data_IF_503513904463
#
_entry.id   IF_503513904463
#
_cell.length_a   1.000
_cell.length_b   1.000
_cell.length_c   1.000
_cell.angle_alpha   90.00
_cell.angle_beta   90.00
_cell.angle_gamma   90.00
#
_symmetry.space_group_name_H-M   'P 1'
#
loop_
_entity.id
_entity.type
_entity.pdbx_description
1 polymer ?
#
# COMPACT_ATOMS: atom_id res chain seq x y z
N UNK A 1 -17.02 41.47 -71.43
CA UNK A 1 -17.51 40.57 -70.69
C UNK A 1 -17.45 39.11 -71.22
N UNK A 2 -16.91 38.29 -70.75
CA UNK A 2 -17.31 36.91 -70.89
C UNK A 2 -18.59 35.73 -70.26
N UNK A 3 -19.16 35.26 -71.40
CA UNK A 3 -20.27 34.53 -71.06
C UNK A 3 -20.08 32.91 -70.64
N UNK A 4 -18.96 32.93 -70.55
CA UNK A 4 -18.65 31.15 -69.55
C UNK A 4 -18.33 31.29 -68.60
N UNK A 5 -17.94 32.50 -68.09
CA UNK A 5 -17.56 32.62 -66.59
C UNK A 5 -18.50 33.45 -65.93
N UNK A 6 -18.87 33.09 -64.54
CA UNK A 6 -19.84 34.07 -64.12
C UNK A 6 -18.99 34.28 -62.64
N UNK A 7 -17.73 35.38 -62.34
CA UNK A 7 -16.80 35.07 -61.20
C UNK A 7 -17.73 35.92 -60.00
N UNK A 8 -18.74 36.48 -60.46
CA UNK A 8 -19.70 37.52 -59.09
C UNK A 8 -20.49 35.97 -58.57
N UNK A 9 -20.62 35.31 -59.22
CA UNK A 9 -21.95 33.77 -58.79
C UNK A 9 -20.84 32.92 -58.22
N UNK A 10 -19.66 32.60 -58.33
CA UNK A 10 -18.63 31.74 -58.23
C UNK A 10 -18.00 32.48 -57.00
N UNK A 11 -17.74 33.42 -56.64
CA UNK A 11 -17.58 33.94 -55.53
C UNK A 11 -18.78 34.01 -54.12
N UNK A 12 -19.85 34.23 -54.31
CA UNK A 12 -20.83 34.11 -54.32
C UNK A 12 -21.43 32.60 -53.59
N UNK A 13 -20.54 31.70 -54.40
CA UNK A 13 -21.06 30.41 -54.08
C UNK A 13 -20.01 29.62 -53.02
N UNK A 14 -18.44 30.62 -53.01
CA UNK A 14 -17.08 30.22 -51.99
C UNK A 14 -18.24 30.62 -50.66
N UNK A 15 -18.72 32.12 -50.74
CA UNK A 15 -18.88 32.53 -48.80
C UNK A 15 -20.02 31.63 -48.86
N UNK A 16 -21.46 31.55 -49.68
CA UNK A 16 -22.26 30.62 -49.28
C UNK A 16 -21.50 29.29 -48.88
N UNK A 17 -20.65 28.47 -49.26
CA UNK A 17 -20.10 27.47 -48.63
C UNK A 17 -19.15 27.86 -47.24
N UNK A 18 -18.41 28.55 -47.29
CA UNK A 18 -18.09 29.13 -45.88
C UNK A 18 -19.13 29.66 -44.64
N UNK A 19 -20.18 29.85 -45.01
CA UNK A 19 -21.38 30.03 -43.58
C UNK A 19 -21.80 28.61 -43.79
N UNK A 20 -22.04 27.91 -44.44
CA UNK A 20 -22.94 26.38 -44.39
C UNK A 20 -21.70 26.07 -43.56
N UNK A 21 -20.66 25.88 -43.75
CA UNK A 21 -19.91 25.17 -42.49
C UNK A 21 -19.78 25.56 -41.74
N UNK A 22 -19.67 26.92 -41.52
CA UNK A 22 -19.59 27.48 -39.86
C UNK A 22 -21.19 26.96 -39.39
N UNK A 23 -22.31 27.34 -40.00
CA UNK A 23 -23.43 26.74 -39.07
C UNK A 23 -23.90 25.14 -39.07
N UNK A 24 -23.25 24.48 -39.48
CA UNK A 24 -22.87 22.92 -39.38
C UNK A 24 -21.93 22.88 -38.03
N UNK A 25 -20.87 23.13 -38.20
CA UNK A 25 -20.18 23.82 -37.08
C UNK A 25 -21.04 23.96 -35.37
N UNK A 26 -21.75 24.79 -35.33
CA UNK A 26 -22.37 25.85 -34.10
C UNK A 26 -23.30 24.55 -34.23
N UNK A 27 -23.99 24.00 -34.78
CA UNK A 27 -25.00 23.17 -34.95
C UNK A 27 -24.57 21.62 -34.03
N UNK A 28 -23.41 21.59 -34.72
CA UNK A 28 -22.65 19.85 -34.01
C UNK A 28 -22.01 20.47 -32.47
N UNK A 29 -21.86 21.74 -32.33
CA UNK A 29 -21.39 22.39 -30.62
C UNK A 29 -22.94 22.00 -30.09
N UNK A 30 -24.00 22.64 -30.91
CA UNK A 30 -25.37 23.37 -30.18
C UNK A 30 -25.69 21.76 -29.41
N UNK A 31 -26.25 20.69 -30.50
CA UNK A 31 -26.50 19.11 -30.51
C UNK A 31 -25.97 18.16 -29.33
N UNK A 32 -24.41 18.38 -29.22
CA UNK A 32 -23.41 17.93 -28.63
C UNK A 32 -23.45 18.58 -26.85
N UNK A 33 -23.47 19.92 -26.83
CA UNK A 33 -23.31 20.47 -25.19
C UNK A 33 -21.87 20.42 -25.45
N UNK A 34 -20.95 20.48 -25.83
CA UNK A 34 -19.86 20.71 -25.59
C UNK A 34 -19.16 21.60 -26.87
N UNK A 35 -18.08 22.69 -26.22
CA UNK A 35 -17.08 23.67 -26.94
C UNK A 35 -16.82 23.07 -27.88
N UNK A 36 -16.39 22.24 -27.24
CA UNK A 36 -14.79 21.30 -28.16
C UNK A 36 -15.50 19.98 -28.52
N UNK A 37 -15.35 19.70 -29.62
CA UNK A 37 -15.91 18.03 -30.02
C UNK A 37 -14.66 17.45 -30.86
N UNK A 38 -13.79 18.44 -31.74
CA UNK A 38 -12.48 17.45 -32.45
C UNK A 38 -11.50 18.63 -31.84
N UNK A 39 -10.46 17.70 -31.92
CA UNK A 39 -9.03 17.88 -31.84
C UNK A 39 -8.59 18.98 -32.83
N UNK A 40 -9.09 19.43 -34.12
CA UNK A 40 -9.31 20.61 -35.14
C UNK A 40 -9.57 21.83 -34.57
N UNK A 41 -10.32 22.10 -33.57
CA UNK A 41 -11.64 23.00 -33.04
C UNK A 41 -10.47 23.55 -31.84
N UNK A 42 -9.83 23.05 -31.06
CA UNK A 42 -9.24 23.32 -29.93
C UNK A 42 -8.01 22.26 -29.35
N UNK A 43 -7.41 21.64 -30.22
CA UNK A 43 -6.39 20.58 -29.51
C UNK A 43 -5.78 20.55 -27.99
N UNK A 44 -5.51 21.85 -27.21
CA UNK A 44 -5.00 22.00 -26.04
C UNK A 44 -5.89 21.90 -25.51
N UNK A 45 -6.93 22.59 -25.64
CA UNK A 45 -8.58 22.64 -24.86
C UNK A 45 -8.88 21.02 -24.52
N UNK A 46 -9.07 20.73 -25.81
CA UNK A 46 -9.24 18.80 -25.57
C UNK A 46 -8.20 17.70 -24.52
N UNK A 47 -7.00 18.25 -25.35
CA UNK A 47 -5.77 17.81 -24.49
C UNK A 47 -6.18 17.79 -22.36
N UNK A 48 -5.92 18.81 -22.37
CA UNK A 48 -6.61 19.35 -20.98
C UNK A 48 -7.67 18.88 -20.04
N UNK A 49 -8.98 18.85 -21.03
CA UNK A 49 -10.05 18.23 -20.75
C UNK A 49 -9.97 16.71 -20.46
N UNK A 50 -9.66 16.06 -21.25
CA UNK A 50 -8.89 14.81 -21.29
C UNK A 50 -8.46 14.27 -20.09
N UNK A 51 -7.57 14.89 -19.72
CA UNK A 51 -6.53 14.43 -18.60
C UNK A 51 -7.38 15.11 -17.36
N UNK A 52 -8.27 16.21 -17.10
CA UNK A 52 -9.13 16.61 -16.45
C UNK A 52 -10.39 15.16 -16.19
N UNK A 53 -10.66 14.76 -17.23
CA UNK A 53 -11.83 13.20 -17.80
C UNK A 53 -10.67 12.15 -16.98
N UNK A 54 -9.77 11.82 -17.22
CA UNK A 54 -9.47 11.02 -16.39
C UNK A 54 -8.69 11.22 -15.00
N UNK A 55 -8.70 12.43 -14.70
CA UNK A 55 -8.21 12.66 -13.56
C UNK A 55 -9.85 12.18 -12.15
N UNK A 56 -10.66 13.25 -12.74
CA UNK A 56 -12.30 13.07 -12.40
C UNK A 56 -12.57 11.08 -12.07
N UNK A 57 -12.55 10.24 -13.24
CA UNK A 57 -12.41 9.18 -12.90
C UNK A 57 -11.75 8.45 -11.60
N UNK A 58 -10.10 8.60 -12.36
CA UNK A 58 -9.47 8.76 -11.03
C UNK A 58 -9.84 8.67 -9.88
N UNK A 59 -10.40 9.79 -9.34
CA UNK A 59 -10.65 10.24 -8.32
C UNK A 59 -11.86 9.22 -7.52
N UNK A 60 -13.00 9.61 -8.93
CA UNK A 60 -14.06 8.35 -8.44
C UNK A 60 -13.52 6.74 -7.77
N UNK A 61 -12.96 6.62 -8.51
CA UNK A 61 -12.03 5.05 -8.50
C UNK A 61 -11.73 5.00 -7.14
N UNK A 62 -10.99 6.10 -6.32
CA UNK A 62 -10.00 6.55 -5.24
C UNK A 62 -10.69 6.53 -4.00
N UNK A 63 -12.23 7.23 -4.25
CA UNK A 63 -13.43 7.34 -3.58
C UNK A 63 -13.75 6.30 -2.99
N UNK A 64 -14.15 5.24 -4.02
CA UNK A 64 -14.80 4.01 -3.96
C UNK A 64 -13.53 3.23 -2.87
N UNK A 65 -12.34 3.45 -3.48
CA UNK A 65 -11.57 2.31 -2.91
C UNK A 65 -11.04 3.13 -1.27
N UNK A 66 -11.18 4.13 -1.12
CA UNK A 66 -11.59 5.10 0.43
C UNK A 66 -12.24 4.51 1.05
N UNK A 67 -13.64 4.23 0.67
CA UNK A 67 -15.12 3.79 1.11
C UNK A 67 -14.50 1.70 1.83
N UNK A 68 -13.95 1.42 0.76
CA UNK A 68 -13.61 0.06 0.99
C UNK A 68 -13.07 0.07 1.98
N UNK A 69 -11.77 0.85 1.85
CA UNK A 69 -10.75 1.49 3.61
C UNK A 69 -11.68 1.63 4.99
N UNK A 70 -12.64 2.61 4.67
CA UNK A 70 -13.26 2.49 5.94
C UNK A 70 -14.38 1.30 6.18
N UNK A 71 -14.78 0.43 5.45
CA UNK A 71 -15.42 -0.70 6.03
C UNK A 71 -14.51 -1.96 6.67
N UNK A 72 -13.60 -2.08 5.64
CA UNK A 72 -12.42 -2.64 6.58
C UNK A 72 -11.84 -2.28 7.99
N UNK A 73 -12.18 -1.05 8.04
CA UNK A 73 -11.66 -0.57 9.56
C UNK A 73 -12.61 -1.01 10.46
N UNK A 74 -13.70 -0.53 9.79
CA UNK A 74 -15.38 -0.66 10.83
C UNK A 74 -15.40 -2.63 10.95
N UNK A 75 -14.76 -3.20 10.18
CA UNK A 75 -15.20 -4.72 10.45
C UNK A 75 -14.15 -4.90 11.81
N UNK A 76 -13.15 -4.43 11.42
CA UNK A 76 -11.75 -4.75 12.26
C UNK A 76 -12.21 -4.18 13.66
N UNK A 77 -12.87 -3.06 13.93
CA UNK A 77 -13.59 -1.93 15.21
C UNK A 77 -14.45 -2.60 15.99
N UNK A 78 -15.66 -3.44 14.94
CA UNK A 78 -16.03 -4.16 15.65
C UNK A 78 -15.56 -5.76 16.00
N UNK A 79 -14.61 -6.33 15.54
CA UNK A 79 -14.23 -7.76 15.91
C UNK A 79 -13.25 -6.82 17.75
N UNK A 80 -12.51 -6.02 17.29
CA UNK A 80 -11.78 -5.60 18.43
C UNK A 80 -12.89 -4.74 20.01
N UNK A 81 -13.99 -4.56 19.48
CA UNK A 81 -15.10 -4.41 20.20
C UNK A 81 -15.35 -5.68 21.31
N UNK A 82 -15.10 -6.62 20.38
CA UNK A 82 -15.89 -7.80 21.21
C UNK A 82 -14.59 -8.13 22.33
N UNK A 83 -13.29 -8.03 21.49
CA UNK A 83 -12.17 -8.06 22.01
C UNK A 83 -11.97 -7.72 23.78
N UNK A 84 -12.17 -6.45 23.73
CA UNK A 84 -12.08 -5.55 24.30
C UNK A 84 -13.47 -5.59 25.76
N UNK A 85 -14.91 -5.85 25.48
CA UNK A 85 -15.45 -7.01 26.29
C UNK A 85 -14.77 -7.85 27.18
N UNK A 86 -14.30 -8.75 26.29
CA UNK A 86 -14.41 -9.73 26.80
C UNK A 86 -12.52 -9.48 27.49
N UNK A 87 -11.67 -9.09 27.80
CA UNK A 87 -10.70 -8.30 28.43
C UNK A 87 -11.49 -8.06 29.20
N UNK A 88 -12.15 -6.95 29.29
CA UNK A 88 -13.37 -6.36 30.65
C UNK A 88 -13.55 -7.65 31.68
N UNK A 89 -13.96 -8.59 31.18
CA UNK A 89 -14.26 -9.52 31.56
C UNK A 89 -12.94 -10.37 32.58
N UNK A 90 -11.94 -10.79 31.43
CA UNK A 90 -10.97 -11.78 32.14
C UNK A 90 -10.08 -10.57 33.09
N UNK A 91 -10.24 -8.83 33.05
CA UNK A 91 -9.88 -8.27 33.99
C UNK A 91 -11.10 -8.47 35.72
N UNK A 92 -12.18 -8.75 35.55
CA UNK A 92 -13.20 -8.77 36.50
C UNK A 92 -12.91 -10.29 37.26
N UNK A 93 -12.55 -10.89 36.23
CA UNK A 93 -11.89 -12.57 37.00
C UNK A 93 -10.72 -12.58 37.38
N UNK A 94 -10.16 -11.92 37.38
CA UNK A 94 -8.79 -11.20 38.08
C UNK A 94 -9.05 -10.59 38.91
N UNK A 95 -9.66 -9.82 39.42
CA UNK A 95 -9.84 -9.66 40.24
C UNK A 95 -10.49 -10.27 41.45
N UNK A 96 -11.43 -11.13 40.78
CA UNK A 96 -12.17 -11.74 41.30
C UNK A 96 -11.59 -13.18 41.97
N UNK A 97 -10.44 -13.33 41.74
CA UNK A 97 -9.93 -14.39 42.07
C UNK A 97 -8.56 -13.81 43.00
N UNK A 98 -8.22 -12.62 42.96
CA UNK A 98 -7.42 -11.56 43.96
C UNK A 98 -7.86 -11.33 45.30
N UNK A 99 -9.26 -10.97 45.08
CA UNK A 99 -10.08 -11.15 46.11
C UNK A 99 -10.14 -12.99 47.24
N UNK A 100 -9.28 -12.56 48.53
CA UNK A 100 -9.06 -13.63 48.73
C UNK A 100 -9.93 -14.49 49.44
N UNK A 101 -11.43 -14.23 49.49
CA UNK A 101 -12.51 -15.24 49.81
C UNK A 101 -12.97 -16.69 48.93
N UNK A 102 -12.07 -16.43 47.73
CA UNK A 102 -12.17 -17.43 47.20
C UNK A 102 -10.74 -18.42 47.67
N UNK A 103 -10.71 -19.17 48.69
CA UNK A 103 -9.69 -20.00 49.09
C UNK A 103 -9.53 -21.11 48.78
N UNK A 104 -10.60 -21.59 47.86
CA UNK A 104 -11.23 -23.18 47.81
C UNK A 104 -9.86 -23.36 46.41
N UNK A 105 -9.01 -24.30 46.22
CA UNK A 105 -8.94 -24.67 44.96
C UNK A 105 -9.71 -24.82 43.61
N UNK A 106 -10.66 -25.17 44.42
CA UNK A 106 -11.82 -25.83 43.05
C UNK A 106 -12.11 -24.25 42.54
N UNK A 107 -12.52 -23.16 42.91
CA UNK A 107 -12.98 -22.06 42.74
C UNK A 107 -12.38 -21.42 42.00
N UNK A 108 -11.09 -21.39 42.14
CA UNK A 108 -10.00 -20.71 41.27
C UNK A 108 -9.59 -21.14 39.92
N UNK A 109 -9.63 -22.80 40.05
CA UNK A 109 -9.74 -23.94 38.80
C UNK A 109 -11.13 -23.46 38.00
N UNK A 110 -12.26 -23.25 38.46
CA UNK A 110 -13.17 -22.81 37.37
C UNK A 110 -12.80 -21.24 36.95
N UNK A 111 -12.32 -20.33 37.77
CA UNK A 111 -12.27 -19.07 37.35
C UNK A 111 -11.25 -19.23 36.17
N UNK A 112 -9.94 -20.36 36.25
CA UNK A 112 -9.18 -20.33 35.20
C UNK A 112 -9.44 -20.83 34.08
N UNK A 113 -10.62 -21.69 34.42
CA UNK A 113 -11.05 -22.57 32.91
C UNK A 113 -12.14 -21.22 31.92
N UNK A 114 -13.05 -20.58 32.74
CA UNK A 114 -13.12 -19.31 32.13
C UNK A 114 -12.57 -18.36 31.64
N UNK A 115 -11.17 -18.11 31.68
CA UNK A 115 -9.92 -17.32 31.23
C UNK A 115 -9.76 -17.95 30.41
N UNK A 116 -9.27 -19.09 30.61
CA UNK A 116 -8.75 -20.21 29.07
C UNK A 116 -9.73 -20.22 27.80
N UNK A 117 -11.43 -20.30 28.24
CA UNK A 117 -12.08 -20.21 27.26
C UNK A 117 -12.15 -18.74 26.69
N UNK A 118 -11.83 -17.64 27.41
CA UNK A 118 -12.14 -16.25 27.09
C UNK A 118 -10.69 -15.88 25.41
N UNK A 119 -9.73 -16.57 26.40
CA UNK A 119 -8.07 -16.64 25.54
C UNK A 119 -8.70 -17.18 24.00
N UNK A 120 -9.43 -18.60 24.50
CA UNK A 120 -9.29 -19.32 23.09
C UNK A 120 -10.49 -18.68 22.54
N UNK A 121 -11.26 -17.83 22.70
CA UNK A 121 -12.20 -17.10 22.47
C UNK A 121 -11.93 -15.86 21.57
N UNK A 122 -10.67 -15.00 22.13
CA UNK A 122 -9.91 -14.22 21.55
C UNK A 122 -9.41 -14.33 20.33
N UNK A 123 -8.33 -15.55 20.48
CA UNK A 123 -7.52 -16.18 19.52
C UNK A 123 -8.69 -16.54 18.38
N UNK A 124 -9.64 -17.39 18.82
CA UNK A 124 -10.39 -17.58 17.64
C UNK A 124 -11.19 -16.36 16.48
N UNK A 125 -11.86 -15.43 17.24
CA UNK A 125 -12.07 -13.60 16.47
C UNK A 125 -10.94 -13.22 15.99
N UNK A 126 -9.28 -13.24 16.74
CA UNK A 126 -8.47 -12.79 15.51
C UNK A 126 -8.36 -13.64 13.93
N UNK A 127 -8.35 -14.90 14.10
CA UNK A 127 -7.91 -15.61 13.06
C UNK A 127 -9.38 -15.94 12.03
N UNK A 128 -10.26 -15.82 12.47
CA UNK A 128 -11.36 -15.43 11.81
C UNK A 128 -12.13 -14.24 11.50
N UNK A 129 -11.56 -12.96 11.79
CA UNK A 129 -11.63 -11.89 11.33
C UNK A 129 -11.43 -11.13 9.52
N UNK A 130 -12.01 -11.88 8.98
CA UNK A 130 -11.49 -11.32 7.86
C UNK A 130 -12.89 -10.34 7.25
N UNK A 131 -11.99 -9.31 5.89
CA UNK A 131 -13.07 -8.69 5.00
C UNK A 131 -12.04 -9.16 3.46
N UNK A 132 -12.94 -9.41 3.01
CA UNK A 132 -12.83 -10.10 1.00
C UNK A 132 -11.77 -10.76 1.31
N UNK A 133 -11.61 -11.36 2.41
CA UNK A 133 -10.97 -13.20 2.10
C UNK A 133 -9.24 -12.19 2.77
N UNK A 134 -9.32 -10.93 3.41
CA UNK A 134 -7.98 -10.70 3.82
C UNK A 134 -8.34 -10.86 6.01
N UNK A 135 -7.20 -11.68 6.18
CA UNK A 135 -7.60 -11.78 7.53
C UNK A 135 -6.73 -10.00 8.05
N UNK A 136 -7.44 -9.60 8.95
CA UNK A 136 -7.16 -8.46 9.52
C UNK A 136 -6.68 -8.02 10.76
N UNK A 137 -6.86 -9.48 11.88
CA UNK A 137 -6.23 -9.06 13.10
C UNK A 137 -4.96 -10.39 13.62
N UNK A 138 -4.64 -10.92 12.24
CA UNK A 138 -3.40 -11.82 12.55
C UNK A 138 -2.21 -11.49 12.44
N UNK A 139 -1.97 -10.19 12.76
CA UNK A 139 -0.66 -9.75 12.44
C UNK A 139 0.04 -9.49 11.08
N UNK A 140 -0.44 -10.17 9.84
CA UNK A 140 0.17 -10.42 8.47
C UNK A 140 0.44 -9.16 7.98
N UNK A 141 -0.76 -8.05 8.29
CA UNK A 141 -0.96 -6.78 7.47
C UNK A 141 -0.16 -6.03 8.38
N UNK A 142 0.34 -6.14 9.41
CA UNK A 142 1.71 -5.35 10.22
C UNK A 142 2.74 -5.08 9.14
N UNK A 143 3.02 -3.20 8.70
CA UNK A 143 3.89 -3.33 8.08
C UNK A 143 5.10 -3.43 8.47
N UNK A 144 5.45 -4.46 9.48
CA UNK A 144 6.76 -4.73 10.56
C UNK A 144 7.57 -5.76 9.81
N UNK A 145 8.46 -4.70 8.96
CA UNK A 145 9.87 -5.42 8.59
C UNK A 145 10.34 -6.81 9.43
N UNK A 146 9.69 -7.45 9.91
CA UNK A 146 10.41 -8.44 10.85
C UNK A 146 11.43 -9.35 10.29
N UNK A 147 12.62 -9.14 9.75
CA UNK A 147 13.83 -9.90 9.70
C UNK A 147 14.29 -10.98 10.82
N UNK A 148 13.68 -12.06 10.16
CA UNK A 148 13.09 -13.00 11.29
C UNK A 148 14.96 -13.47 11.19
N UNK A 149 15.92 -13.65 12.40
CA UNK A 149 17.18 -13.77 12.70
C UNK A 149 16.83 -15.47 12.61
N UNK A 150 17.12 -16.29 11.74
CA UNK A 150 17.17 -17.22 12.33
C UNK A 150 18.36 -18.27 11.80
N UNK A 151 19.41 -18.42 13.05
CA UNK A 151 20.57 -19.00 13.15
C UNK A 151 20.19 -20.45 12.38
N UNK A 152 20.87 -20.96 11.29
CA UNK A 152 20.81 -22.45 10.84
C UNK A 152 22.48 -22.72 11.50
N UNK A 153 22.02 -23.26 12.69
CA UNK A 153 23.32 -24.44 13.08
C UNK A 153 23.76 -25.23 11.89
N UNK A 154 25.12 -25.68 11.57
CA UNK A 154 25.23 -26.38 10.91
C UNK A 154 25.60 -27.75 11.84
N UNK A 155 25.95 -29.01 11.35
CA UNK A 155 25.74 -30.16 11.87
C UNK A 155 27.17 -30.63 12.71
N UNK A 156 27.87 -29.64 12.86
CA UNK A 156 28.98 -29.67 13.78
C UNK A 156 29.27 -28.44 14.62
N UNK A 157 28.53 -27.68 14.99
CA UNK A 157 28.39 -27.29 16.15
C UNK A 157 28.87 -25.95 16.22
N UNK A 158 29.52 -25.42 14.81
CA UNK A 158 30.28 -23.88 14.72
C UNK A 158 29.10 -22.90 14.54
N UNK A 159 29.13 -21.87 14.99
CA UNK A 159 27.98 -20.42 14.34
C UNK A 159 28.75 -20.15 13.54
N UNK A 160 27.67 -20.94 12.23
CA UNK A 160 27.79 -20.28 10.95
C UNK A 160 27.03 -18.76 10.92
N UNK A 161 27.72 -18.00 9.72
CA UNK A 161 27.48 -16.53 10.05
C UNK A 161 25.87 -16.18 9.59
N UNK A 162 25.79 -15.11 10.31
CA UNK A 162 24.47 -15.03 10.69
C UNK A 162 23.60 -13.80 9.04
N UNK A 163 23.54 -14.83 7.78
CA UNK A 163 23.08 -13.95 6.64
C UNK A 163 21.96 -12.89 6.95
N UNK A 164 22.35 -11.80 6.85
CA UNK A 164 20.96 -10.38 7.00
C UNK A 164 21.13 -10.07 5.38
N UNK A 165 19.55 -10.91 5.66
CA UNK A 165 19.13 -10.68 3.91
C UNK A 165 18.04 -9.33 4.28
N UNK A 166 18.57 -8.14 4.01
CA UNK A 166 18.27 -7.18 3.63
C UNK A 166 17.01 -6.77 2.55
N UNK A 167 15.84 -6.80 2.28
CA UNK A 167 14.96 -6.52 1.35
C UNK A 167 14.78 -5.39 0.97
N UNK A 168 15.41 -4.29 1.02
CA UNK A 168 14.78 -3.35 0.31
C UNK A 168 14.60 -2.56 -0.86
N UNK A 169 13.03 -2.88 -0.91
CA UNK A 169 12.35 -2.46 -2.56
C UNK A 169 12.12 -1.13 -3.16
N UNK A 170 11.95 -0.21 -2.16
CA UNK A 170 11.85 1.42 -2.42
C UNK A 170 12.96 1.63 -1.45
N UNK A 171 13.77 1.89 -1.32
CA UNK A 171 14.59 2.65 -0.72
C UNK A 171 15.73 3.56 -1.59
N UNK A 172 16.05 2.81 -2.77
CA UNK A 172 17.04 2.69 -3.38
C UNK A 172 16.88 3.55 -5.11
N UNK A 173 15.35 3.74 -5.28
CA UNK A 173 14.79 4.45 -6.48
C UNK A 173 15.36 5.78 -7.05
N UNK A 174 16.18 6.56 -6.06
CA UNK A 174 16.24 7.78 -5.79
C UNK A 174 18.15 7.96 -5.78
N UNK A 175 18.92 7.25 -5.49
CA UNK A 175 20.34 7.44 -6.01
C UNK A 175 20.98 7.72 -4.11
N UNK A 176 20.31 7.07 -3.08
CA UNK A 176 20.61 6.61 -1.98
C UNK A 176 21.87 5.90 -1.67
N UNK A 177 22.82 6.40 -0.52
CA UNK A 177 24.17 5.58 -0.49
C UNK A 177 23.68 4.81 0.49
N UNK A 178 24.16 3.45 0.41
CA UNK A 178 24.06 2.33 1.21
C UNK A 178 25.89 2.85 2.32
N UNK A 179 25.78 3.65 3.28
CA UNK A 179 26.62 3.89 4.03
C UNK A 179 26.77 2.92 5.39
N UNK A 180 28.08 1.69 5.14
CA UNK A 180 28.31 1.13 6.48
C UNK A 180 29.75 1.35 6.83
N UNK A 181 29.48 1.97 7.54
CA UNK A 181 30.33 2.37 8.83
C UNK A 181 31.31 1.08 9.59
N UNK A 182 32.14 0.40 9.15
CA UNK A 182 32.71 -0.23 10.13
C UNK A 182 33.83 0.54 10.82
N UNK A 183 33.36 0.35 12.32
CA UNK A 183 34.55 1.05 13.15
C UNK A 183 35.41 0.38 13.39
N UNK A 184 36.77 0.37 13.61
CA UNK A 184 38.22 -0.30 13.62
C UNK A 184 37.25 -0.51 15.39
N UNK A 185 38.41 -1.24 16.38
CA UNK A 185 38.55 -1.23 18.20
C UNK A 185 40.06 -1.17 18.14
N UNK A 186 40.74 -1.38 17.24
CA UNK A 186 42.67 -1.09 17.16
C UNK A 186 43.02 -0.97 16.25
N UNK A 187 43.85 -0.33 16.21
CA UNK A 187 44.90 0.41 14.70
C UNK A 187 46.08 -0.32 14.64
N UNK A 188 46.09 -1.62 14.69
CA UNK A 188 47.00 -2.09 13.86
C UNK A 188 46.84 -2.73 12.80
N UNK A 189 46.11 -3.85 12.17
CA UNK A 189 45.44 -5.25 11.32
C UNK A 189 45.01 -3.94 9.91
N UNK A 190 45.54 -4.81 8.78
CA UNK A 190 44.58 -4.48 7.41
C UNK A 190 43.75 -4.72 7.28
N UNK A 191 42.33 -4.33 7.54
CA UNK A 191 41.14 -4.65 7.34
C UNK A 191 41.16 -5.13 5.35
N UNK A 192 41.18 -6.28 5.22
CA UNK A 192 40.83 -6.47 3.49
C UNK A 192 39.35 -7.11 3.03
N UNK A 193 39.31 -6.21 1.84
CA UNK A 193 38.14 -6.26 1.33
C UNK A 193 38.13 -6.57 -0.08
N UNK A 194 37.68 -7.69 0.26
CA UNK A 194 38.00 -8.39 -1.22
C UNK A 194 36.90 -8.47 -2.14
N UNK A 195 36.73 -8.36 -3.09
CA UNK A 195 35.35 -8.15 -4.30
C UNK A 195 35.59 -9.43 -5.00
N UNK A 196 34.70 -10.39 -5.00
CA UNK A 196 34.47 -11.89 -5.89
C UNK A 196 34.50 -11.07 -7.12
N UNK A 197 34.60 -11.91 -8.41
CA UNK A 197 33.96 -11.81 -9.50
C UNK A 197 32.43 -12.00 -9.69
N UNK A 198 32.02 -12.60 -8.90
CA UNK A 198 30.25 -13.08 -8.42
C UNK A 198 29.70 -11.00 -8.12
N UNK A 199 30.49 -10.25 -7.64
CA UNK A 199 30.26 -8.84 -7.13
C UNK A 199 30.04 -9.50 -5.32
N UNK A 200 30.14 -10.49 -4.86
CA UNK A 200 29.94 -10.78 -3.14
C UNK A 200 31.45 -9.60 -2.18
N UNK A 201 30.97 -8.85 -1.57
CA UNK A 201 31.85 -8.48 -0.71
C UNK A 201 32.47 -9.13 0.14
N UNK A 202 33.40 -9.54 0.78
CA UNK A 202 33.52 -10.42 2.05
C UNK A 202 34.70 -9.46 2.49
N UNK A 203 34.72 -9.18 3.78
CA UNK A 203 35.28 -8.27 4.41
C UNK A 203 35.66 -9.04 6.16
N UNK A 204 37.29 -9.17 6.15
CA UNK A 204 37.56 -10.46 7.06
C UNK A 204 38.73 -9.54 8.26
N UNK A 205 38.72 -9.43 9.36
CA UNK A 205 38.95 -8.97 10.09
C UNK A 205 40.55 -10.10 10.44
N UNK A 206 41.19 -10.27 9.98
CA UNK A 206 42.04 -11.04 10.83
C UNK A 206 43.07 -10.30 11.90
N UNK A 207 42.79 -11.35 13.19
CA UNK A 207 43.39 -11.24 14.21
C UNK A 207 44.39 -12.22 14.35
N UNK A 208 45.52 -11.46 14.17
CA UNK A 208 46.95 -12.16 14.58
C UNK A 208 46.95 -12.38 15.99
N UNK A 209 47.57 -13.06 16.63
CA UNK A 209 47.13 -13.59 18.00
C UNK A 209 48.62 -12.66 18.65
#
# INVERSE_FOLDING_TARGET
>A
MRIQHNIAALNSYRNLTGNNNAVSKNLEKLSSGYRINRAGDDAAGLAISEKMRAQITGLNTAQKNAQDGVSLVQTAEGALTEVHSMLNRMVELADQSANGTYDNAVDRANLQKEITSLKSEIDRIADSTNFNGIDLLNGDLSTSTTSTVTSKEDATGKKAGVDLKFTFADQFKDGGNLNVTVAKGNQGDPLKVVVANTGVITITADVEK
#
